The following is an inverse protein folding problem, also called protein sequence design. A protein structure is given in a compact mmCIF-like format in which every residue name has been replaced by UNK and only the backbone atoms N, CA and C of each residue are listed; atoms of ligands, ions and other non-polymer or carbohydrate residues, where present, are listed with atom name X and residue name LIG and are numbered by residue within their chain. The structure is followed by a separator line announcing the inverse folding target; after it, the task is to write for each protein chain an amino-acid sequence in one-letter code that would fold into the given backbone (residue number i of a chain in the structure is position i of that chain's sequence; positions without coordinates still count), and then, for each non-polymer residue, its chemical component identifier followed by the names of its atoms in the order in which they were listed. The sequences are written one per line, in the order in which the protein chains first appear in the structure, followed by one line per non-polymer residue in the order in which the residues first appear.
data_IF_401060360127
#
_entry.id   IF_401060360127
#
_cell.length_a   1.000
_cell.length_b   1.000
_cell.length_c   1.000
_cell.angle_alpha   90.00
_cell.angle_beta   90.00
_cell.angle_gamma   90.00
#
_symmetry.space_group_name_H-M   'P 1'
#
loop_
_entity.id
_entity.type
_entity.pdbx_description
1 polymer ?
#
# COMPACT_ATOMS: atom_id res chain seq x y z
N UNK A 1 55.87 49.34 -49.45
CA UNK A 1 55.25 48.89 -48.45
C UNK A 1 54.88 49.39 -47.28
N UNK A 2 53.51 49.48 -47.14
CA UNK A 2 52.99 50.16 -45.86
C UNK A 2 52.52 49.03 -45.41
N UNK A 3 52.99 49.10 -44.10
CA UNK A 3 52.39 47.89 -42.69
C UNK A 3 51.27 48.71 -42.18
N UNK A 4 49.96 48.57 -42.25
CA UNK A 4 48.95 48.91 -41.69
C UNK A 4 49.23 48.67 -39.97
N UNK A 5 49.47 49.54 -39.19
CA UNK A 5 49.55 49.05 -37.88
C UNK A 5 48.42 49.07 -37.11
N UNK A 6 47.99 47.43 -36.65
CA UNK A 6 46.49 47.58 -36.04
C UNK A 6 46.50 47.94 -34.72
N UNK A 7 46.23 49.34 -34.65
CA UNK A 7 46.16 49.49 -33.06
C UNK A 7 44.60 49.03 -32.35
N UNK A 8 45.17 47.59 -31.57
CA UNK A 8 43.87 47.28 -30.78
C UNK A 8 43.71 48.23 -29.80
N UNK A 9 43.29 49.77 -29.69
CA UNK A 9 43.21 50.70 -28.64
C UNK A 9 42.06 49.79 -27.63
N UNK A 10 42.74 49.19 -26.51
CA UNK A 10 42.08 48.65 -25.15
C UNK A 10 41.24 49.85 -24.74
N UNK A 11 40.23 50.36 -24.05
CA UNK A 11 39.63 51.40 -23.95
C UNK A 11 40.14 51.06 -21.74
N UNK A 12 40.99 52.10 -21.63
CA UNK A 12 41.52 52.07 -20.12
C UNK A 12 40.32 52.39 -19.37
N UNK A 13 40.36 51.47 -18.59
CA UNK A 13 39.33 51.71 -17.39
C UNK A 13 39.96 53.35 -16.37
N UNK A 14 38.99 53.99 -16.89
CA UNK A 14 39.13 55.47 -15.65
C UNK A 14 38.48 55.13 -14.48
N UNK A 15 39.06 55.30 -13.09
CA UNK A 15 38.42 55.41 -11.65
C UNK A 15 37.14 55.97 -11.75
N UNK A 16 36.97 57.10 -12.35
CA UNK A 16 35.78 57.91 -12.24
C UNK A 16 34.56 56.61 -13.61
N UNK A 17 35.41 55.85 -14.17
CA UNK A 17 34.62 55.21 -15.15
C UNK A 17 33.94 53.76 -14.38
N UNK A 18 34.59 53.41 -13.89
CA UNK A 18 34.44 52.31 -12.75
C UNK A 18 33.40 52.50 -11.43
N UNK A 19 33.92 53.49 -10.92
CA UNK A 19 32.60 54.31 -10.22
C UNK A 19 31.49 54.21 -10.95
N UNK A 20 31.05 54.98 -11.62
CA UNK A 20 29.90 55.20 -12.63
C UNK A 20 29.39 53.24 -12.71
N UNK A 21 30.06 52.57 -13.48
CA UNK A 21 30.08 51.22 -13.63
C UNK A 21 29.31 50.93 -12.26
N UNK A 22 29.99 51.09 -10.79
CA UNK A 22 29.71 50.65 -9.80
C UNK A 22 28.33 50.78 -9.27
N UNK A 23 28.02 52.01 -9.64
CA UNK A 23 26.99 53.02 -8.93
C UNK A 23 25.70 52.47 -9.90
N UNK A 24 25.64 52.11 -11.24
CA UNK A 24 25.00 51.42 -11.94
C UNK A 24 24.63 49.96 -11.67
N UNK A 25 25.24 48.84 -10.84
CA UNK A 25 25.27 48.02 -10.60
C UNK A 25 24.88 47.91 -9.39
N UNK A 26 25.38 48.63 -8.41
CA UNK A 26 24.07 49.14 -6.50
C UNK A 26 22.86 49.41 -6.87
N UNK A 27 22.59 50.30 -8.29
CA UNK A 27 21.08 50.64 -8.37
C UNK A 27 20.65 49.41 -9.36
N UNK A 28 21.11 48.05 -9.54
CA UNK A 28 20.48 47.06 -10.69
C UNK A 28 20.46 47.53 -12.06
N UNK A 29 20.55 48.37 -12.41
CA UNK A 29 20.41 49.09 -13.81
C UNK A 29 21.57 48.29 -14.87
N UNK A 30 22.53 47.98 -14.39
CA UNK A 30 23.49 47.89 -15.23
C UNK A 30 23.56 46.52 -16.55
N UNK A 31 23.62 46.95 -17.60
CA UNK A 31 23.39 46.02 -18.52
C UNK A 31 23.86 44.46 -18.68
N UNK A 32 24.91 44.31 -18.02
CA UNK A 32 24.99 42.66 -17.93
C UNK A 32 24.39 41.88 -16.51
N UNK A 33 24.01 42.93 -15.74
CA UNK A 33 23.07 42.19 -14.40
C UNK A 33 21.69 42.24 -15.02
N UNK A 34 20.96 43.02 -15.82
CA UNK A 34 19.86 43.14 -16.55
C UNK A 34 20.34 41.97 -17.24
N UNK A 35 21.06 41.32 -18.29
CA UNK A 35 20.80 40.70 -19.20
C UNK A 35 20.63 38.71 -18.67
N UNK A 36 21.60 38.65 -17.73
CA UNK A 36 21.98 38.14 -16.58
C UNK A 36 20.69 37.55 -15.81
N UNK A 37 19.84 38.86 -15.42
CA UNK A 37 19.13 38.14 -14.39
C UNK A 37 17.83 38.02 -15.39
N UNK A 38 17.80 38.18 -16.82
CA UNK A 38 16.52 37.73 -17.77
C UNK A 38 16.71 36.24 -18.08
N UNK A 39 18.22 35.94 -17.54
CA UNK A 39 18.29 34.53 -18.17
C UNK A 39 17.79 33.79 -16.93
N UNK A 40 17.97 34.32 -15.74
CA UNK A 40 17.87 33.06 -14.21
C UNK A 40 15.90 33.46 -14.38
N UNK A 41 15.43 34.05 -14.92
CA UNK A 41 14.18 34.05 -14.76
C UNK A 41 13.35 33.17 -15.72
N UNK A 42 14.09 33.42 -17.11
CA UNK A 42 13.99 31.92 -18.35
C UNK A 42 14.49 30.63 -17.48
N UNK A 43 15.35 30.35 -16.80
CA UNK A 43 15.55 29.12 -16.52
C UNK A 43 14.82 28.86 -15.53
N UNK A 44 14.23 29.83 -14.41
CA UNK A 44 13.78 29.64 -13.07
C UNK A 44 12.17 29.10 -13.82
N UNK A 45 11.48 29.73 -14.98
CA UNK A 45 10.58 29.47 -15.48
C UNK A 45 10.31 27.65 -15.99
N UNK A 46 11.73 27.97 -16.39
CA UNK A 46 11.59 26.55 -17.26
C UNK A 46 11.96 25.46 -16.48
N UNK A 47 12.18 25.60 -14.91
CA UNK A 47 12.40 24.71 -13.70
C UNK A 47 10.60 24.49 -13.34
N UNK A 48 10.13 25.33 -13.16
CA UNK A 48 8.72 25.78 -13.04
C UNK A 48 8.06 24.75 -13.64
N UNK A 49 7.96 24.68 -15.00
CA UNK A 49 7.02 24.10 -15.84
C UNK A 49 7.58 22.69 -16.07
N UNK A 50 8.66 22.43 -15.94
CA UNK A 50 9.40 20.88 -15.73
C UNK A 50 8.71 20.31 -14.60
N UNK A 51 8.30 20.93 -13.53
CA UNK A 51 7.89 20.48 -12.73
C UNK A 51 6.44 20.15 -12.77
N UNK A 52 5.85 20.81 -12.65
CA UNK A 52 4.34 20.73 -13.30
C UNK A 52 4.27 19.62 -13.84
N UNK A 53 4.81 19.15 -15.35
CA UNK A 53 4.43 18.59 -16.44
C UNK A 53 5.12 17.23 -15.41
N UNK A 54 6.17 17.35 -14.58
CA UNK A 54 6.53 15.98 -14.07
C UNK A 54 5.14 15.52 -12.70
N UNK A 55 4.89 16.39 -12.17
CA UNK A 55 3.42 16.57 -11.53
C UNK A 55 2.45 15.94 -12.43
N UNK A 56 1.47 16.51 -13.32
CA UNK A 56 0.80 15.74 -13.84
C UNK A 56 0.99 14.17 -14.46
N UNK A 57 2.52 14.02 -15.00
CA UNK A 57 2.71 12.97 -15.44
C UNK A 57 2.59 11.52 -14.16
N UNK A 58 3.09 12.03 -12.69
CA UNK A 58 2.90 11.16 -11.51
C UNK A 58 1.05 11.02 -11.69
N UNK A 59 0.17 12.13 -11.37
CA UNK A 59 -1.06 11.59 -11.40
C UNK A 59 -1.28 10.77 -12.63
N UNK A 60 -1.41 11.19 -13.73
CA UNK A 60 -1.40 10.28 -14.78
C UNK A 60 -1.39 8.57 -14.50
N UNK A 61 0.06 8.25 -13.96
CA UNK A 61 0.39 7.27 -13.43
C UNK A 61 -0.21 6.47 -12.68
N UNK A 62 -0.30 7.46 -11.55
CA UNK A 62 -1.03 6.83 -10.35
C UNK A 62 -2.19 6.39 -11.21
N UNK A 63 -2.98 7.09 -11.39
CA UNK A 63 -4.92 7.30 -12.36
C UNK A 63 -4.78 5.95 -12.82
N UNK A 64 -4.10 5.61 -13.86
CA UNK A 64 -3.62 4.30 -14.62
C UNK A 64 -3.28 2.96 -13.18
N UNK A 65 -2.65 3.32 -12.69
CA UNK A 65 -2.19 1.91 -11.67
C UNK A 65 -3.68 1.47 -11.26
N UNK A 66 -4.29 2.49 -10.54
CA UNK A 66 -5.60 2.26 -9.66
C UNK A 66 -6.50 1.77 -10.82
N UNK A 67 -6.38 1.99 -11.91
CA UNK A 67 -7.62 1.19 -12.91
C UNK A 67 -7.01 0.08 -13.14
N UNK A 68 -5.81 -0.35 -13.46
CA UNK A 68 -5.22 -1.39 -13.30
C UNK A 68 -5.28 -2.43 -12.12
N UNK A 69 -5.40 -2.19 -11.04
CA UNK A 69 -5.78 -2.87 -10.09
C UNK A 69 -7.40 -3.43 -10.07
N UNK A 70 -8.03 -2.12 -10.43
CA UNK A 70 -9.18 -2.24 -10.47
C UNK A 70 -10.11 -3.05 -11.46
N UNK A 71 -9.36 -3.37 -12.71
CA UNK A 71 -9.78 -4.30 -13.68
C UNK A 71 -9.51 -5.86 -13.31
N UNK A 72 -8.08 -5.63 -12.94
CA UNK A 72 -7.43 -7.11 -11.65
C UNK A 72 -8.20 -7.45 -10.72
N UNK A 73 -8.69 -6.94 -9.81
CA UNK A 73 -9.90 -7.23 -8.66
C UNK A 73 -11.27 -8.06 -9.33
N UNK A 74 -11.81 -6.83 -10.89
CA UNK A 74 -12.60 -7.81 -11.32
C UNK A 74 -12.94 -8.80 -11.91
N UNK A 75 -11.41 -9.05 -12.55
CA UNK A 75 -10.72 -10.18 -13.48
C UNK A 75 -11.03 -11.61 -12.21
N UNK A 76 -9.90 -11.22 -11.45
CA UNK A 76 -10.50 -12.33 -10.24
C UNK A 76 -11.50 -12.55 -9.20
N UNK A 77 -12.44 -11.69 -9.13
CA UNK A 77 -13.97 -12.12 -8.64
C UNK A 77 -14.91 -12.77 -9.99
N UNK A 78 -14.34 -12.53 -11.19
CA UNK A 78 -15.26 -13.17 -12.08
C UNK A 78 -14.98 -14.62 -12.60
N UNK A 79 -13.48 -14.96 -12.28
CA UNK A 79 -12.61 -15.81 -11.83
C UNK A 79 -13.16 -16.73 -11.18
N UNK A 80 -13.37 -16.50 -9.52
CA UNK A 80 -14.24 -16.69 -8.51
C UNK A 80 -15.62 -17.56 -9.18
N UNK A 81 -15.98 -16.72 -9.26
CA UNK A 81 -17.72 -16.61 -9.48
C UNK A 81 -17.29 -17.86 -10.81
N UNK A 82 -16.65 -17.91 -11.82
CA UNK A 82 -16.41 -19.27 -12.86
C UNK A 82 -16.44 -20.72 -11.83
N UNK A 83 -15.25 -20.26 -10.76
CA UNK A 83 -15.05 -21.92 -10.36
C UNK A 83 -16.23 -21.97 -9.42
N UNK A 84 -16.91 -21.21 -8.51
CA UNK A 84 -17.88 -21.67 -7.58
C UNK A 84 -19.03 -22.34 -8.25
N UNK A 85 -19.57 -21.19 -9.21
CA UNK A 85 -20.49 -22.09 -10.76
C UNK A 85 -20.13 -23.10 -10.74
N UNK A 86 -18.77 -23.72 -11.53
CA UNK A 86 -18.50 -24.75 -12.12
C UNK A 86 -18.48 -25.81 -11.03
N UNK A 87 -18.20 -25.83 -9.55
CA UNK A 87 -18.19 -26.48 -8.59
C UNK A 87 -19.46 -26.58 -7.80
N UNK A 88 -20.39 -25.75 -8.19
CA UNK A 88 -21.96 -26.36 -7.48
C UNK A 88 -22.87 -26.87 -8.99
N UNK A 89 -22.11 -26.52 -9.80
CA UNK A 89 -22.80 -27.88 -11.45
C UNK A 89 -22.68 -29.55 -11.14
N UNK A 90 -20.75 -29.12 -10.82
CA UNK A 90 -20.62 -30.56 -10.66
C UNK A 90 -21.22 -31.54 -9.41
N UNK A 91 -21.25 -30.39 -8.50
CA UNK A 91 -22.05 -31.35 -7.22
C UNK A 91 -23.18 -31.56 -7.66
N UNK A 92 -24.43 -30.69 -8.33
CA UNK A 92 -25.48 -30.71 -8.56
C UNK A 92 -25.90 -32.21 -9.60
N UNK A 93 -24.89 -32.25 -10.76
CA UNK A 93 -24.53 -33.29 -11.75
C UNK A 93 -24.89 -34.61 -10.71
N UNK A 94 -23.57 -34.36 -9.57
CA UNK A 94 -23.10 -35.67 -9.28
C UNK A 94 -24.50 -36.58 -8.00
N UNK A 95 -24.76 -35.40 -7.69
CA UNK A 95 -26.63 -35.73 -6.76
C UNK A 95 -27.26 -36.22 -7.73
N UNK A 96 -27.49 -35.78 -9.04
CA UNK A 96 -28.57 -36.43 -10.05
C UNK A 96 -28.12 -37.35 -10.78
N UNK A 97 -26.90 -37.71 -10.81
CA UNK A 97 -26.18 -39.15 -11.50
C UNK A 97 -26.55 -39.78 -9.97
N UNK A 98 -26.38 -39.59 -8.56
CA UNK A 98 -26.64 -40.57 -7.78
C UNK A 98 -28.13 -41.14 -7.39
N UNK A 99 -29.25 -40.22 -7.95
CA UNK A 99 -30.52 -39.86 -7.72
C UNK A 99 -31.47 -41.23 -8.62
N UNK A 100 -30.23 -40.82 -10.07
CA UNK A 100 -30.61 -41.77 -11.35
C UNK A 100 -30.28 -43.43 -11.40
N UNK A 101 -28.81 -43.22 -10.84
CA UNK A 101 -28.50 -44.83 -9.97
C UNK A 101 -29.16 -45.30 -9.09
N UNK A 102 -29.54 -44.96 -8.03
CA UNK A 102 -30.54 -45.25 -6.95
C UNK A 102 -31.76 -45.83 -7.37
N UNK A 103 -32.00 -45.96 -8.57
CA UNK A 103 -33.37 -46.49 -9.04
C UNK A 103 -34.73 -45.77 -8.09
N UNK A 104 -34.78 -44.49 -7.68
CA UNK A 104 -35.95 -43.67 -6.76
C UNK A 104 -35.81 -42.63 -8.14
N UNK A 105 -36.31 -43.29 -9.51
CA UNK A 105 -36.95 -42.64 -10.65
C UNK A 105 -38.37 -42.58 -10.40
N UNK A 106 -39.16 -41.64 -10.66
CA UNK A 106 -40.90 -41.74 -10.82
C UNK A 106 -41.72 -41.74 -9.55
N UNK A 107 -42.33 -40.63 -9.15
CA UNK A 107 -43.19 -40.87 -8.43
C UNK A 107 -44.23 -41.14 -9.72
N UNK A 108 -44.69 -42.24 -9.49
CA UNK A 108 -46.18 -43.43 -9.81
C UNK A 108 -47.09 -42.73 -10.03
N UNK A 109 -47.71 -42.94 -11.25
CA UNK A 109 -48.50 -41.80 -11.84
C UNK A 109 -49.89 -41.60 -11.20
N UNK A 110 -49.99 -42.69 -10.15
CA UNK A 110 -51.32 -42.63 -9.22
C UNK A 110 -51.59 -41.90 -8.05
N UNK A 111 -49.90 -41.28 -7.89
CA UNK A 111 -49.96 -40.44 -6.15
C UNK A 111 -50.09 -38.83 -6.89
N UNK A 112 -50.47 -38.20 -7.62
CA UNK A 112 -50.90 -37.75 -8.20
C UNK A 112 -52.33 -37.27 -8.20
N UNK A 113 -53.08 -37.89 -8.11
CA UNK A 113 -54.30 -37.88 -8.13
C UNK A 113 -54.92 -37.26 -6.87
N UNK A 114 -53.77 -38.41 -6.13
CA UNK A 114 -54.54 -37.89 -3.99
C UNK A 114 -54.03 -36.21 -4.09
N UNK A 115 -53.67 -35.66 -4.55
CA UNK A 115 -53.19 -34.03 -4.28
C UNK A 115 -53.74 -32.97 -5.28
N UNK A 116 -54.57 -33.45 -6.21
CA UNK A 116 -55.24 -32.37 -7.19
C UNK A 116 -56.42 -32.23 -6.37
N UNK A 117 -57.16 -33.34 -5.86
CA UNK A 117 -58.28 -33.03 -4.60
C UNK A 117 -58.48 -31.94 -3.86
N UNK A 118 -57.06 -32.01 -2.81
CA UNK A 118 -57.03 -30.81 -1.87
C UNK A 118 -56.58 -29.82 -2.06
N UNK A 119 -55.98 -29.43 -3.44
CA UNK A 119 -55.39 -28.30 -3.67
C UNK A 119 -56.01 -27.13 -4.42
N UNK A 120 -57.39 -28.08 -5.00
CA UNK A 120 -58.68 -26.71 -5.41
C UNK A 120 -59.38 -25.77 -4.33
N UNK A 121 -58.79 -25.94 -2.73
CA UNK A 121 -59.49 -25.73 -1.51
C UNK A 121 -58.80 -24.80 -1.22
N UNK A 122 -57.15 -25.04 -1.34
CA UNK A 122 -56.26 -23.55 -1.00
C UNK A 122 -56.06 -22.80 -2.23
N UNK A 123 -56.19 -22.83 -3.52
CA UNK A 123 -55.18 -22.22 -4.29
C UNK A 123 -56.28 -21.07 -5.08
N UNK A 124 -57.28 -20.89 -4.53
CA UNK A 124 -58.03 -19.46 -4.48
C UNK A 124 -58.08 -17.90 -3.41
N UNK A 125 -56.69 -18.67 -2.67
CA UNK A 125 -56.67 -17.92 -1.44
C UNK A 125 -54.80 -16.95 -1.64
N UNK A 126 -54.30 -17.46 -3.22
CA UNK A 126 -53.03 -16.99 -2.72
C UNK A 126 -52.69 -16.71 -4.60
N UNK A 127 -53.04 -15.82 -4.84
CA UNK A 127 -52.90 -15.35 -6.41
C UNK A 127 -51.60 -14.31 -6.00
N UNK A 128 -50.44 -14.61 -5.80
CA UNK A 128 -49.16 -13.57 -5.94
C UNK A 128 -48.01 -14.13 -6.43
N UNK A 129 -47.53 -13.63 -7.66
CA UNK A 129 -46.99 -14.60 -8.68
C UNK A 129 -45.38 -14.80 -7.79
N UNK A 130 -44.85 -16.03 -8.51
CA UNK A 130 -43.73 -16.95 -7.85
C UNK A 130 -42.45 -15.81 -8.65
N UNK A 131 -41.69 -15.28 -7.53
CA UNK A 131 -40.47 -14.64 -7.67
C UNK A 131 -39.73 -15.59 -8.97
N UNK A 132 -38.97 -14.68 -9.93
CA UNK A 132 -38.02 -15.29 -10.68
C UNK A 132 -36.61 -15.51 -10.01
N UNK A 133 -35.89 -16.26 -10.10
CA UNK A 133 -34.74 -16.99 -9.35
C UNK A 133 -33.42 -16.16 -10.26
N UNK A 134 -33.67 -15.37 -11.04
CA UNK A 134 -32.35 -14.69 -11.93
C UNK A 134 -32.37 -13.43 -11.32
N UNK A 135 -33.34 -12.80 -10.42
CA UNK A 135 -33.08 -11.33 -9.99
C UNK A 135 -32.91 -11.37 -8.48
N UNK A 136 -32.05 -11.97 -8.07
CA UNK A 136 -31.59 -11.30 -6.99
C UNK A 136 -30.17 -10.71 -7.51
N UNK A 137 -30.05 -9.32 -7.89
CA UNK A 137 -28.81 -8.81 -7.08
C UNK A 137 -28.88 -8.46 -5.81
N UNK A 138 -27.64 -9.16 -5.87
CA UNK A 138 -27.04 -8.96 -4.72
C UNK A 138 -26.30 -7.18 -4.51
N UNK A 139 -27.10 -6.51 -4.81
CA UNK A 139 -27.33 -5.08 -4.61
C UNK A 139 -27.39 -4.40 -3.16
N UNK A 140 -26.12 -5.09 -2.19
CA UNK A 140 -25.89 -4.27 -0.92
C UNK A 140 -24.36 -4.17 -1.41
N UNK A 141 -24.37 -2.84 -2.46
CA UNK A 141 -23.25 -2.06 -1.63
C UNK A 141 -23.13 -1.20 -0.91
N UNK A 142 -22.10 -1.62 0.12
CA UNK A 142 -22.08 -0.65 1.11
C UNK A 142 -22.62 0.51 0.47
N UNK A 143 -22.97 1.55 0.80
CA UNK A 143 -23.14 2.77 0.79
C UNK A 143 -21.56 3.34 1.10
N UNK A 144 -21.17 4.46 0.17
CA UNK A 144 -20.06 5.22 0.36
C UNK A 144 -19.99 5.57 1.85
N UNK A 145 -20.71 6.15 2.40
CA UNK A 145 -20.72 6.91 4.01
C UNK A 145 -20.40 5.59 4.78
N UNK A 146 -21.30 4.46 4.66
CA UNK A 146 -20.93 2.96 5.50
C UNK A 146 -19.36 2.84 5.46
N UNK A 147 -19.24 2.66 4.31
CA UNK A 147 -17.79 2.37 4.24
C UNK A 147 -16.64 3.34 4.91
N UNK A 148 -16.95 4.33 4.50
CA UNK A 148 -16.26 5.39 5.34
C UNK A 148 -16.42 5.50 6.90
N UNK A 149 -17.32 5.17 7.16
CA UNK A 149 -17.85 4.99 8.68
C UNK A 149 -16.89 3.72 9.27
N UNK A 150 -17.19 3.16 8.59
CA UNK A 150 -16.12 1.38 8.79
C UNK A 150 -14.65 1.78 9.28
N UNK A 151 -14.54 2.23 7.79
CA UNK A 151 -12.51 2.69 7.87
C UNK A 151 -12.79 3.65 9.13
N UNK A 152 -13.04 4.83 9.28
CA UNK A 152 -13.00 5.64 10.60
C UNK A 152 -12.96 4.18 11.52
N UNK A 153 -14.11 3.63 12.03
CA UNK A 153 -14.10 3.06 13.29
C UNK A 153 -13.01 1.87 13.25
N UNK A 154 -12.20 1.25 12.19
CA UNK A 154 -10.79 0.54 11.81
C UNK A 154 -10.02 1.47 12.44
N UNK A 155 -9.57 3.05 11.62
CA UNK A 155 -9.09 3.65 12.38
C UNK A 155 -9.07 4.07 13.85
N UNK A 156 -9.97 4.43 14.20
CA UNK A 156 -10.17 4.66 16.32
C UNK A 156 -9.71 3.35 16.66
N UNK A 157 -9.68 2.32 16.30
CA UNK A 157 -9.71 1.13 17.24
C UNK A 157 -7.96 0.91 16.95
N UNK A 158 -7.72 0.77 15.57
CA UNK A 158 -5.74 1.13 15.53
C UNK A 158 -5.53 1.82 16.38
N UNK A 159 -5.76 3.29 16.65
CA UNK A 159 -5.27 4.41 17.04
C UNK A 159 -5.20 4.06 18.62
N UNK A 160 -6.57 3.38 19.25
CA UNK A 160 -6.75 3.06 20.46
C UNK A 160 -5.68 2.56 21.54
N UNK A 161 -5.58 1.09 20.58
CA UNK A 161 -4.68 -0.14 20.97
C UNK A 161 -3.07 0.68 20.64
N UNK A 162 -3.06 1.33 19.78
CA UNK A 162 -1.34 1.85 19.70
C UNK A 162 -0.93 3.05 20.77
N UNK A 163 -2.30 3.55 21.35
CA UNK A 163 -2.09 4.34 22.32
C UNK A 163 -2.33 3.48 24.24
N UNK A 164 -3.16 2.86 24.19
CA UNK A 164 -3.02 1.26 25.23
C UNK A 164 -1.83 0.66 25.19
N UNK A 165 -1.09 0.40 23.93
CA UNK A 165 0.36 0.07 23.96
C UNK A 165 1.42 1.13 24.34
N UNK A 166 1.60 2.43 23.85
CA UNK A 166 2.27 3.59 24.45
C UNK A 166 2.20 3.04 25.81
N UNK A 167 0.70 3.26 26.87
CA UNK A 167 0.42 3.86 28.23
C UNK A 167 0.91 2.57 29.01
N UNK A 168 0.83 1.07 28.28
CA UNK A 168 1.26 -0.27 29.08
C UNK A 168 2.80 0.04 29.17
N UNK A 169 4.03 0.23 28.13
CA UNK A 169 4.58 -0.10 27.54
C UNK A 169 5.54 1.67 28.43
N UNK A 170 6.41 1.46 29.34
CA UNK A 170 7.08 2.37 29.95
C UNK A 170 8.86 1.47 29.25
N UNK A 171 9.34 2.94 28.31
CA UNK A 171 9.90 3.16 27.46
C UNK A 171 11.68 2.04 28.14
N UNK A 172 11.59 1.21 28.33
CA UNK A 172 12.85 0.44 28.35
C UNK A 172 12.94 -0.01 27.02
N UNK A 173 13.65 1.08 26.51
CA UNK A 173 14.87 1.21 25.45
C UNK A 173 15.27 -0.41 25.42
N UNK A 174 14.94 -1.02 24.07
CA UNK A 174 15.96 -2.20 23.69
C UNK A 174 17.35 -1.71 23.29
N UNK A 175 18.45 -2.43 23.68
CA UNK A 175 19.50 -1.75 23.15
C UNK A 175 19.62 -2.53 21.64
N UNK A 176 19.70 -1.15 21.01
CA UNK A 176 20.14 -1.53 19.23
C UNK A 176 21.43 -0.41 19.19
N UNK A 177 22.74 -1.11 18.14
CA UNK A 177 23.20 -0.41 17.75
C UNK A 177 23.61 -0.64 16.23
N UNK A 178 23.75 0.50 15.72
CA UNK A 178 24.37 0.42 13.84
C UNK A 178 25.80 0.24 13.81
N UNK A 179 26.76 -0.50 13.40
CA UNK A 179 27.88 -0.41 13.30
C UNK A 179 28.27 -0.75 11.31
N UNK A 180 28.57 0.22 10.80
CA UNK A 180 28.70 0.41 9.29
C UNK A 180 27.03 0.06 8.29
N UNK A 181 27.32 -1.25 8.17
CA UNK A 181 25.53 -2.08 7.85
C UNK A 181 25.74 -3.51 8.84
N UNK A 182 25.67 -2.96 9.73
CA UNK A 182 25.69 -4.29 10.66
C UNK A 182 25.16 -4.11 11.80
N UNK A 183 23.56 -4.77 12.08
CA UNK A 183 22.84 -4.05 13.12
C UNK A 183 23.37 -4.96 14.28
N UNK A 184 23.35 -4.30 15.46
CA UNK A 184 23.14 -5.21 16.73
C UNK A 184 22.23 -4.43 17.52
N UNK A 185 21.39 -5.84 17.75
CA UNK A 185 19.98 -5.98 18.79
C UNK A 185 19.72 -7.12 19.80
N UNK A 186 19.66 -6.72 20.78
CA UNK A 186 19.39 -7.17 21.84
C UNK A 186 20.44 -8.47 22.35
N UNK A 187 21.75 -8.35 21.93
CA UNK A 187 22.96 -8.92 21.64
C UNK A 187 23.22 -10.14 20.53
N UNK A 188 22.04 -10.08 19.98
CA UNK A 188 22.45 -10.62 18.38
C UNK A 188 23.20 -9.29 16.94
N UNK A 189 23.80 -9.97 16.55
CA UNK A 189 24.52 -9.29 15.70
C UNK A 189 23.64 -9.79 14.01
N UNK A 190 23.13 -8.94 12.96
CA UNK A 190 22.70 -9.19 12.00
C UNK A 190 23.57 -8.27 10.89
N UNK A 191 24.12 -9.62 10.00
CA UNK A 191 24.90 -9.07 9.02
C UNK A 191 23.99 -9.30 7.83
N UNK A 192 24.65 -8.72 6.53
CA UNK A 192 23.75 -8.65 4.74
C UNK A 192 24.18 -10.29 4.81
N UNK A 193 22.45 -10.88 4.25
CA UNK A 193 22.84 -12.18 4.13
C UNK A 193 22.53 -13.31 5.14
N UNK A 194 22.15 -12.94 6.20
CA UNK A 194 21.14 -13.26 7.13
C UNK A 194 20.37 -14.03 7.46
N UNK A 195 19.20 -14.96 7.44
CA UNK A 195 17.98 -15.61 7.42
C UNK A 195 17.29 -15.15 8.73
N UNK A 196 16.40 -14.10 8.67
CA UNK A 196 16.03 -13.32 9.79
C UNK A 196 14.57 -13.90 9.95
N UNK A 197 13.43 -13.67 11.06
CA UNK A 197 12.05 -13.32 11.13
C UNK A 197 11.57 -11.88 11.92
N UNK A 198 11.12 -11.06 10.93
CA UNK A 198 10.51 -10.06 11.76
C UNK A 198 9.34 -10.11 12.64
N UNK A 199 9.23 -10.03 13.88
CA UNK A 199 7.58 -10.38 14.44
C UNK A 199 7.31 -9.04 14.65
N UNK A 200 6.11 -8.71 14.72
CA UNK A 200 5.31 -7.48 14.31
C UNK A 200 4.48 -7.50 16.12
N UNK A 201 5.01 -6.95 16.85
CA UNK A 201 3.74 -7.26 18.50
C UNK A 201 2.85 -6.73 18.05
N UNK A 202 2.75 -5.80 17.24
CA UNK A 202 1.04 -4.75 17.15
C UNK A 202 0.41 -6.11 16.29
N UNK A 203 0.48 -6.44 15.64
CA UNK A 203 -0.04 -7.04 14.65
C UNK A 203 -0.29 -9.28 15.03
N UNK A 204 0.83 -9.39 16.09
CA UNK A 204 1.33 -10.85 16.24
C UNK A 204 2.06 -11.63 14.77
N UNK A 205 2.29 -10.71 13.83
CA UNK A 205 2.36 -11.68 12.20
C UNK A 205 3.94 -11.58 12.17
N UNK A 206 4.35 -12.61 11.82
CA UNK A 206 5.71 -13.06 11.69
C UNK A 206 6.12 -12.80 10.15
N UNK A 207 7.11 -12.13 9.73
CA UNK A 207 7.81 -11.53 8.37
C UNK A 207 9.34 -12.18 7.88
N UNK A 208 9.21 -13.78 7.73
CA UNK A 208 10.40 -14.40 7.40
C UNK A 208 11.05 -13.49 5.95
N UNK A 209 12.42 -12.96 6.69
CA UNK A 209 13.41 -12.85 5.08
C UNK A 209 14.80 -12.70 5.50
N UNK A 210 15.67 -12.23 4.35
CA UNK A 210 16.73 -11.85 4.57
C UNK A 210 17.54 -10.53 4.94
N UNK A 211 17.94 -10.63 5.90
CA UNK A 211 18.67 -9.29 6.10
C UNK A 211 19.35 -8.51 4.76
N UNK A 212 19.41 -7.36 4.72
CA UNK A 212 19.91 -6.73 3.74
C UNK A 212 20.85 -5.83 3.89
N UNK A 213 20.80 -5.59 5.26
CA UNK A 213 21.67 -4.00 6.43
C UNK A 213 20.89 -3.32 6.58
N UNK A 214 21.87 -2.10 7.18
CA UNK A 214 20.93 -1.29 7.89
C UNK A 214 22.22 -0.17 8.12
N UNK A 215 21.33 1.38 8.07
CA UNK A 215 21.36 2.48 7.72
C UNK A 215 21.18 3.14 9.63
N UNK A 216 21.59 4.53 9.95
CA UNK A 216 20.88 5.14 11.44
C UNK A 216 19.38 4.81 11.65
N UNK A 217 18.79 4.70 10.81
CA UNK A 217 17.18 4.84 10.63
C UNK A 217 16.67 3.55 10.65
N UNK A 218 16.69 3.06 9.35
CA UNK A 218 15.69 2.00 8.91
C UNK A 218 16.98 0.74 8.74
N UNK A 219 16.55 -0.60 8.73
CA UNK A 219 17.14 -1.78 8.17
C UNK A 219 16.19 -2.59 7.08
N UNK A 220 16.66 -2.46 6.60
CA UNK A 220 16.34 -3.57 5.24
C UNK A 220 16.26 -5.30 5.58
N UNK A 221 14.88 -5.73 5.05
CA UNK A 221 15.00 -7.51 4.90
C UNK A 221 14.32 -7.46 3.66
N UNK A 222 15.24 -8.23 2.90
CA UNK A 222 14.20 -9.13 1.55
C UNK A 222 13.41 -10.14 2.30
N UNK A 223 11.84 -9.53 1.84
CA UNK A 223 10.89 -10.97 1.82
C UNK A 223 10.98 -12.00 0.73
N UNK A 224 10.48 -13.48 1.08
CA UNK A 224 10.28 -14.61 0.12
C UNK A 224 10.00 -14.15 -1.50
N UNK A 225 8.76 -13.65 -1.77
CA UNK A 225 8.40 -13.00 -2.07
C UNK A 225 9.04 -11.89 -3.58
N UNK A 226 10.58 -11.53 -2.78
CA UNK A 226 11.31 -10.43 -3.98
C UNK A 226 10.69 -8.90 -3.10
N UNK A 227 10.38 -8.90 -2.41
CA UNK A 227 9.88 -7.60 -1.75
C UNK A 227 11.04 -7.12 -0.97
N UNK A 228 10.84 -5.75 -0.69
CA UNK A 228 11.70 -5.20 0.04
C UNK A 228 11.13 -4.11 1.12
N UNK A 229 11.18 -4.98 2.44
CA UNK A 229 10.46 -4.39 3.36
C UNK A 229 12.06 -3.72 4.20
N UNK A 230 10.89 -2.73 4.92
CA UNK A 230 12.09 -1.35 5.55
C UNK A 230 11.88 -1.30 6.74
N UNK A 231 12.46 -1.98 7.73
CA UNK A 231 12.03 -1.72 9.52
C UNK A 231 12.39 -0.22 10.25
N UNK A 232 12.00 0.60 10.39
CA UNK A 232 12.46 1.76 11.25
C UNK A 232 13.12 1.21 12.65
N UNK A 233 14.37 1.66 13.09
CA UNK A 233 15.20 1.30 13.75
C UNK A 233 14.31 1.76 15.19
N UNK A 234 13.86 2.63 15.69
CA UNK A 234 12.81 3.22 16.66
C UNK A 234 12.06 2.16 16.79
N UNK A 235 11.36 1.44 15.80
CA UNK A 235 10.48 0.75 16.19
C UNK A 235 11.22 -0.77 16.34
N UNK A 236 12.11 -1.03 16.24
CA UNK A 236 12.95 -1.47 17.52
C UNK A 236 13.75 -1.86 18.26
N UNK A 237 14.39 -0.27 18.59
CA UNK A 237 14.36 0.31 20.02
C UNK A 237 12.91 -0.08 21.14
N UNK A 238 12.09 0.62 20.35
CA UNK A 238 10.83 0.49 21.60
C UNK A 238 10.34 -0.77 21.41
N UNK A 239 10.65 -2.07 20.95
CA UNK A 239 10.12 -3.40 21.33
C UNK A 239 8.65 -3.60 19.96
N UNK A 240 8.20 -2.59 19.20
CA UNK A 240 7.22 -3.06 18.43
C UNK A 240 7.61 -3.88 17.61
N UNK A 241 8.71 -3.85 17.25
CA UNK A 241 9.19 -4.81 15.74
C UNK A 241 10.20 -5.63 17.20
N UNK A 242 10.30 -6.83 16.82
CA UNK A 242 11.24 -7.84 17.56
C UNK A 242 12.01 -8.57 15.91
N UNK A 243 13.40 -8.87 15.92
CA UNK A 243 14.43 -9.61 15.05
C UNK A 243 14.50 -10.88 15.47
N UNK A 244 14.35 -11.60 15.14
CA UNK A 244 15.20 -12.98 15.29
C UNK A 244 16.01 -13.60 14.09
N UNK A 245 16.99 -14.26 14.56
CA UNK A 245 17.62 -15.00 13.74
C UNK A 245 16.79 -16.33 13.38
N UNK A 246 16.26 -16.72 11.89
CA UNK A 246 15.85 -18.02 11.52
C UNK A 246 16.19 -19.23 11.90
N UNK A 247 15.62 -19.95 13.22
CA UNK A 247 16.31 -21.00 13.75
C UNK A 247 16.42 -20.95 15.03
N UNK A 248 16.59 -20.01 15.88
CA UNK A 248 16.63 -19.59 17.05
C UNK A 248 15.79 -19.54 18.14
N UNK A 249 15.89 -20.42 19.34
CA UNK A 249 14.24 -20.84 20.03
C UNK A 249 14.15 -19.60 20.75
N UNK A 250 12.68 -18.95 20.83
CA UNK A 250 12.26 -17.90 21.56
C UNK A 250 13.10 -17.44 22.88
N UNK A 251 13.83 -17.20 22.82
CA UNK A 251 15.04 -16.36 23.75
C UNK A 251 14.39 -15.39 24.47
N UNK A 252 13.83 -14.42 23.82
CA UNK A 252 13.10 -13.16 24.08
C UNK A 252 12.36 -12.89 24.67
N UNK A 253 11.58 -14.19 26.03
CA UNK A 253 10.43 -13.60 26.54
C UNK A 253 10.49 -12.63 27.60
N UNK A 254 10.45 -11.91 27.22
CA UNK A 254 9.88 -11.20 27.95
C UNK A 254 8.20 -11.54 29.03
N UNK A 255 8.40 -11.16 29.73
CA UNK A 255 7.42 -12.15 30.57
C UNK A 255 6.20 -10.96 30.15
N UNK A 256 5.50 -11.86 29.63
CA UNK A 256 4.24 -10.97 29.45
C UNK A 256 3.28 -11.11 30.47
N UNK A 257 3.14 -9.87 31.47
CA UNK A 257 2.15 -9.76 31.95
C UNK A 257 0.79 -10.73 32.04
N UNK A 258 0.74 -11.43 31.91
CA UNK A 258 -0.72 -12.64 32.39
C UNK A 258 -0.96 -11.88 33.53
N UNK A 259 -1.70 -10.74 33.50
CA UNK A 259 -2.92 -10.14 34.70
C UNK A 259 -3.80 -9.72 34.17
N UNK A 260 -4.79 -10.05 34.57
CA UNK A 260 -6.20 -9.30 33.94
C UNK A 260 -7.07 -9.72 32.98
N UNK A 261 -7.28 -11.02 32.23
CA UNK A 261 -8.98 -11.48 32.32
C UNK A 261 -8.98 -12.46 33.33
N UNK A 262 -9.73 -11.27 34.36
CA UNK A 262 -10.41 -11.89 35.16
C UNK A 262 -11.70 -10.91 35.20
#
# INVERSE_FOLDING_TARGET
MAAASDATDEPQDTVESLEAERTLIEQGTHPTLRARARVFEHERQARADKADLERQWKVKVANEMAQAEINAAAQAFDASIASATSKLLKELDSRLAEIRASGKGAPTRGAFRALRSKVKEANDASASGIPDPTLFPLRHCLERDEVMDDMRQVVKDWRSTAERFRQETTPQLLPTRVEGQILHFCGHTFRRGDSVVALSELTAQEFPGVFMGANSVEAGILLPDGTRCRLRLDHLRLGRIILKQSGEPDAVTRPLPLASLA
#
